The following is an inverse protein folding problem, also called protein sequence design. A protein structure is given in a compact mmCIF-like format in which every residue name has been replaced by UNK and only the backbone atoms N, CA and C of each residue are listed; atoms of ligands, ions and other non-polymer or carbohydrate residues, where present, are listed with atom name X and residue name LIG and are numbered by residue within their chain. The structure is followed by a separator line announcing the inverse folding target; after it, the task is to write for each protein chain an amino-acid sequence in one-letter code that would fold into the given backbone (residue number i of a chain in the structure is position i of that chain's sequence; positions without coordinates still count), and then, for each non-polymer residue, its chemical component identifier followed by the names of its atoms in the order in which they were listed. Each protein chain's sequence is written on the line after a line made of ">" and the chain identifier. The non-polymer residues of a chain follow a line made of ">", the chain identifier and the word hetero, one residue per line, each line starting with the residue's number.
data_IF_463110907428
#
_entry.id   IF_463110907428
#
_cell.length_a   1.000
_cell.length_b   1.000
_cell.length_c   1.000
_cell.angle_alpha   90.00
_cell.angle_beta   90.00
_cell.angle_gamma   90.00
#
_symmetry.space_group_name_H-M   'P 1'
#
loop_
_entity.id
_entity.type
_entity.pdbx_description
1 polymer ?
#
# COMPACT_ATOMS: atom_id res chain seq x y z
N UNK A 1 28.58 -25.35 -5.69
CA UNK A 1 27.14 -24.75 -6.88
C UNK A 1 27.09 -23.66 -5.63
N UNK A 2 26.98 -22.36 -6.12
CA UNK A 2 26.33 -21.64 -5.20
C UNK A 2 24.94 -20.84 -5.33
N UNK A 3 23.88 -21.69 -4.56
CA UNK A 3 22.59 -20.85 -5.00
C UNK A 3 22.94 -19.65 -4.96
N UNK A 4 22.34 -18.90 -6.11
CA UNK A 4 22.10 -17.49 -6.23
C UNK A 4 20.10 -18.01 -5.64
N UNK A 5 20.08 -17.49 -4.13
CA UNK A 5 18.83 -16.99 -4.13
C UNK A 5 18.47 -16.06 -4.60
N UNK A 6 17.76 -15.70 -5.19
CA UNK A 6 16.76 -14.26 -5.94
C UNK A 6 16.34 -13.83 -4.71
N UNK A 7 17.28 -12.58 -4.82
CA UNK A 7 16.86 -11.46 -3.33
C UNK A 7 15.23 -11.36 -3.88
N UNK A 8 14.42 -11.38 -2.52
CA UNK A 8 12.81 -11.33 -2.08
C UNK A 8 12.31 -10.00 -3.16
N UNK A 9 11.44 -10.16 -3.43
CA UNK A 9 11.15 -8.85 -4.31
C UNK A 9 10.62 -7.64 -3.10
N UNK A 10 12.00 -7.07 -3.35
CA UNK A 10 11.76 -5.82 -2.61
C UNK A 10 10.33 -5.18 -2.67
N UNK A 11 9.47 -4.65 -1.26
CA UNK A 11 8.15 -3.81 -1.49
C UNK A 11 8.60 -3.11 -1.87
N UNK A 12 7.70 -2.51 -3.48
CA UNK A 12 8.03 -1.36 -3.95
C UNK A 12 8.38 -0.05 -3.31
N UNK A 13 9.79 0.37 -3.97
CA UNK A 13 10.54 1.50 -4.09
C UNK A 13 9.68 2.72 -4.21
N UNK A 14 8.60 2.63 -4.80
CA UNK A 14 7.37 3.81 -4.98
C UNK A 14 7.00 4.40 -4.15
N UNK A 15 6.55 3.75 -2.76
CA UNK A 15 6.13 4.28 -1.82
C UNK A 15 6.72 5.27 -0.69
N UNK A 16 7.41 6.61 -1.42
CA UNK A 16 7.76 7.53 -0.94
C UNK A 16 6.87 8.33 -0.04
N UNK A 17 6.67 8.28 1.02
CA UNK A 17 6.01 9.07 2.45
C UNK A 17 6.72 10.40 2.47
N UNK A 18 6.15 11.65 2.46
CA UNK A 18 7.26 12.60 2.63
C UNK A 18 7.81 12.86 4.22
N UNK A 19 8.96 12.44 4.39
CA UNK A 19 9.39 12.17 6.16
C UNK A 19 8.93 13.46 7.02
N UNK A 20 7.84 14.65 6.24
CA UNK A 20 8.22 15.71 6.84
C UNK A 20 6.27 15.57 7.40
N UNK A 21 5.24 14.46 6.72
CA UNK A 21 4.09 14.26 6.86
C UNK A 21 3.86 13.84 8.57
N UNK A 22 2.98 14.85 9.19
CA UNK A 22 2.99 14.72 10.51
C UNK A 22 2.45 13.39 11.15
N UNK A 23 2.48 12.42 11.99
CA UNK A 23 2.22 11.08 12.64
C UNK A 23 0.83 10.93 12.17
N UNK A 24 -0.18 12.08 13.22
CA UNK A 24 -1.69 12.24 13.12
C UNK A 24 -2.14 12.20 11.76
N UNK A 25 -1.25 13.16 10.72
CA UNK A 25 -1.72 12.92 9.11
C UNK A 25 -1.80 11.71 8.60
N UNK A 26 -0.80 11.36 8.55
CA UNK A 26 -0.40 9.84 8.18
C UNK A 26 -1.71 8.72 8.68
N UNK A 27 -1.56 8.83 10.12
CA UNK A 27 -2.48 7.93 10.31
C UNK A 27 -4.04 8.25 9.76
N UNK A 28 -4.60 9.76 9.93
CA UNK A 28 -5.99 9.82 9.32
C UNK A 28 -5.79 9.18 7.56
N UNK A 29 -4.82 9.38 6.70
CA UNK A 29 -4.29 9.36 5.44
C UNK A 29 -4.55 7.47 5.71
N UNK A 30 -3.79 7.05 6.52
CA UNK A 30 -4.01 5.08 6.29
C UNK A 30 -5.68 4.79 6.60
N UNK A 31 -6.52 5.51 7.72
CA UNK A 31 -8.15 5.64 7.76
C UNK A 31 -8.40 5.64 6.77
N UNK A 32 -8.68 6.34 6.01
CA UNK A 32 -8.70 7.08 4.50
C UNK A 32 -8.42 6.00 2.98
N UNK A 33 -7.23 5.42 3.07
CA UNK A 33 -7.01 4.54 2.12
C UNK A 33 -7.18 2.99 2.94
N UNK A 34 -7.56 2.77 4.40
CA UNK A 34 -8.38 1.10 4.07
C UNK A 34 -9.62 1.46 3.90
N UNK A 35 -10.30 2.45 3.89
CA UNK A 35 -11.86 2.81 3.54
C UNK A 35 -11.64 2.80 2.22
N UNK A 36 -10.99 3.20 1.15
CA UNK A 36 -10.56 3.27 -0.26
C UNK A 36 -10.19 1.10 -0.65
N UNK A 37 -9.68 1.37 0.09
CA UNK A 37 -9.33 -0.69 0.04
C UNK A 37 -10.92 -1.39 0.28
N UNK A 38 -12.01 -0.99 1.00
CA UNK A 38 -12.96 -1.75 1.23
C UNK A 38 -13.78 -1.39 0.18
N UNK A 39 -13.90 -0.03 -0.47
CA UNK A 39 -15.12 -0.03 -1.36
C UNK A 39 -13.97 -0.25 -2.46
N UNK A 40 -13.09 -0.70 -2.85
CA UNK A 40 -12.72 -1.36 -4.00
C UNK A 40 -12.57 -2.76 -4.08
N UNK A 41 -12.84 -3.67 -2.90
CA UNK A 41 -12.69 -4.84 -2.27
C UNK A 41 -14.64 -5.42 -2.46
N UNK A 42 -14.79 -4.46 -2.38
CA UNK A 42 -16.73 -4.01 -2.53
C UNK A 42 -17.15 -4.88 -3.97
N UNK A 43 -16.21 -3.98 -4.90
CA UNK A 43 -16.26 -3.81 -6.48
C UNK A 43 -15.93 -4.90 -7.13
N UNK A 44 -14.42 -5.52 -6.40
CA UNK A 44 -13.39 -6.58 -6.96
C UNK A 44 -14.72 -8.21 -6.68
N UNK A 45 -15.51 -8.18 -6.00
CA UNK A 45 -16.29 -9.41 -5.36
C UNK A 45 -17.87 -9.45 -6.42
N UNK A 46 -18.16 -8.33 -6.83
CA UNK A 46 -19.46 -8.07 -8.09
C UNK A 46 -18.67 -7.77 -9.03
N UNK A 47 -17.90 -8.27 -9.80
CA UNK A 47 -17.00 -8.11 -10.45
C UNK A 47 -16.38 -9.50 -11.54
N UNK A 48 -16.80 -9.77 -12.36
CA UNK A 48 -17.07 -11.07 -13.41
C UNK A 48 -14.99 -11.02 -13.19
N UNK A 49 -14.63 -12.67 -13.30
CA UNK A 49 -13.63 -12.50 -13.43
C UNK A 49 -12.51 -12.32 -14.84
N UNK A 50 -11.77 -11.99 -14.77
CA UNK A 50 -10.93 -10.95 -16.28
C UNK A 50 -9.96 -9.78 -15.96
N UNK A 51 -9.42 -9.00 -17.06
CA UNK A 51 -8.54 -8.04 -16.71
C UNK A 51 -9.14 -7.49 -16.16
N UNK A 52 -10.29 -6.67 -15.85
CA UNK A 52 -11.04 -5.60 -14.38
C UNK A 52 -10.51 -6.02 -13.31
N UNK A 53 -11.12 -7.40 -13.28
CA UNK A 53 -11.14 -7.93 -11.61
C UNK A 53 -9.62 -7.93 -10.96
N UNK A 54 -8.88 -8.63 -12.27
CA UNK A 54 -7.29 -8.78 -12.12
C UNK A 54 -6.62 -7.13 -11.45
N UNK A 55 -6.69 -5.99 -12.12
CA UNK A 55 -7.04 -4.77 -11.89
C UNK A 55 -7.31 -4.09 -11.03
N UNK A 56 -8.38 -4.27 -9.99
CA UNK A 56 -9.10 -3.85 -9.11
C UNK A 56 -8.23 -4.99 -7.66
N UNK A 57 -7.82 -5.96 -7.52
CA UNK A 57 -7.25 -6.74 -6.79
C UNK A 57 -5.92 -6.27 -6.72
N UNK A 58 -4.73 -5.57 -7.81
CA UNK A 58 -3.16 -4.93 -7.95
C UNK A 58 -3.99 -3.78 -7.17
N UNK A 59 -4.94 -2.78 -7.28
CA UNK A 59 -4.98 -1.81 -6.70
C UNK A 59 -5.31 -1.68 -5.29
N UNK A 60 -5.83 -2.77 -4.60
CA UNK A 60 -6.51 -3.07 -3.78
C UNK A 60 -5.20 -3.59 -2.49
N UNK A 61 -4.06 -4.22 -3.27
CA UNK A 61 -2.66 -4.51 -3.05
C UNK A 61 -2.00 -3.46 -2.79
N UNK A 62 -1.99 -2.30 -3.86
CA UNK A 62 -0.86 -0.89 -3.72
C UNK A 62 -1.64 -0.26 -2.52
N UNK A 63 -2.88 -0.40 -2.69
CA UNK A 63 -3.56 0.89 -1.16
C UNK A 63 -3.36 -0.25 -0.54
N UNK A 64 -2.91 -1.50 0.01
CA UNK A 64 -2.71 -2.56 1.42
C UNK A 64 -1.07 -1.57 1.63
N UNK A 65 -0.34 -1.57 0.42
CA UNK A 65 1.22 -1.74 0.80
C UNK A 65 1.00 -0.04 1.11
N UNK A 66 0.53 0.95 0.76
CA UNK A 66 0.42 2.35 1.31
C UNK A 66 -0.39 2.66 2.37
N UNK A 67 -1.32 1.90 2.82
CA UNK A 67 -1.47 2.04 4.36
C UNK A 67 -0.62 1.43 5.33
N UNK A 68 0.13 -0.03 5.20
CA UNK A 68 1.17 -0.29 6.22
C UNK A 68 2.34 0.97 6.05
N UNK A 69 2.81 1.52 5.07
CA UNK A 69 3.62 2.66 4.47
C UNK A 69 3.30 4.09 5.74
N UNK A 70 2.10 4.37 5.56
CA UNK A 70 1.45 5.05 6.37
C UNK A 70 1.60 5.10 8.01
N UNK A 71 0.74 3.58 8.39
CA UNK A 71 0.65 3.35 9.31
C UNK A 71 2.65 3.33 10.19
N UNK A 72 3.26 2.60 9.26
CA UNK A 72 4.89 2.79 10.13
C UNK A 72 6.14 4.06 9.80
N UNK A 73 4.97 5.17 9.48
CA UNK A 73 5.78 6.67 9.12
C UNK A 73 6.30 7.27 10.72
N UNK A 74 7.59 7.25 10.48
CA UNK A 74 8.00 8.22 11.80
C UNK A 74 8.65 9.09 11.12
N UNK A 75 8.00 10.60 11.25
CA UNK A 75 8.00 12.18 10.88
C UNK A 75 9.60 12.10 11.29
N UNK A 76 10.66 12.71 10.31
CA UNK A 76 11.57 12.52 10.85
C UNK A 76 11.76 14.13 11.63
N UNK A 77 12.30 14.12 13.03
CA UNK A 77 12.19 14.90 13.49
C UNK A 77 14.32 15.68 13.61
N UNK A 78 13.98 17.20 12.83
CA UNK A 78 15.11 17.87 12.50
C UNK A 78 15.80 17.98 13.71
N UNK A 79 16.53 17.65 13.91
CA UNK A 79 16.99 18.55 15.57
C UNK A 79 17.68 20.31 15.17
#
# INVERSE_FOLDING_TARGET
>A
MKKIVPDPPRLSHFLTIRPTLPRDDAMAAAVEVATAISDVLDIYFKTEPGEVQDRLFIASDYLGQLACALLEHKPQVQP
#
